data_IF_586690439833
#
_entry.id   IF_586690439833
#
_cell.length_a   1.000
_cell.length_b   1.000
_cell.length_c   1.000
_cell.angle_alpha   90.00
_cell.angle_beta   90.00
_cell.angle_gamma   90.00
#
_symmetry.space_group_name_H-M   'P 1'
#
loop_
_entity.id
_entity.type
_entity.pdbx_description
1 polymer ?
#
# COMPACT_ATOMS: atom_id res chain seq x y z
N UNK A 1 38.48 -28.77 24.65
CA UNK A 1 39.27 -29.12 23.20
C UNK A 1 39.05 -28.01 22.17
N UNK A 2 39.98 -27.73 21.68
CA UNK A 2 39.96 -26.58 20.72
C UNK A 2 38.63 -25.91 20.25
N UNK A 3 38.72 -24.70 19.69
CA UNK A 3 37.58 -24.00 18.93
C UNK A 3 38.10 -24.26 17.53
N UNK A 4 37.30 -24.46 16.73
CA UNK A 4 37.93 -24.38 15.19
C UNK A 4 37.62 -23.24 14.75
N UNK A 5 38.46 -22.61 14.34
CA UNK A 5 38.92 -21.27 13.65
C UNK A 5 38.51 -21.95 11.92
N UNK A 6 37.09 -21.08 11.55
CA UNK A 6 36.76 -21.49 10.43
C UNK A 6 37.46 -20.73 9.35
N UNK A 7 38.67 -20.94 8.75
CA UNK A 7 39.19 -20.03 7.69
C UNK A 7 38.31 -19.92 6.55
N UNK A 8 38.55 -18.50 5.83
CA UNK A 8 37.63 -17.79 4.73
C UNK A 8 37.64 -18.68 3.75
N UNK A 9 37.20 -19.39 3.30
CA UNK A 9 36.46 -19.94 1.75
C UNK A 9 36.10 -19.14 1.41
N UNK A 10 36.19 -17.92 0.24
CA UNK A 10 35.44 -17.55 -0.50
C UNK A 10 35.72 -18.37 -2.17
N UNK A 11 34.70 -19.14 -2.51
CA UNK A 11 34.55 -19.77 -3.57
C UNK A 11 33.97 -18.73 -4.82
N UNK A 12 35.37 -18.00 -5.16
CA UNK A 12 34.40 -16.98 -6.35
C UNK A 12 35.23 -17.73 -7.39
N UNK A 13 33.90 -17.71 -8.12
CA UNK A 13 34.23 -18.44 -9.67
C UNK A 13 34.95 -17.97 -10.30
N UNK A 14 36.14 -18.82 -11.10
CA UNK A 14 36.90 -18.22 -12.49
C UNK A 14 37.28 -19.48 -13.04
N UNK A 15 36.46 -20.31 -14.03
CA UNK A 15 36.85 -21.22 -15.21
C UNK A 15 38.23 -21.01 -15.16
N UNK A 16 39.11 -22.48 -15.55
CA UNK A 16 40.25 -22.60 -16.09
C UNK A 16 41.34 -23.16 -14.71
N UNK A 17 41.35 -24.29 -14.04
CA UNK A 17 42.84 -25.26 -13.71
C UNK A 17 41.85 -26.33 -13.87
N UNK A 18 42.35 -27.78 -14.82
CA UNK A 18 42.26 -28.52 -15.05
C UNK A 18 43.07 -29.35 -14.09
N UNK A 19 42.67 -30.71 -13.40
CA UNK A 19 43.79 -31.81 -13.23
C UNK A 19 44.38 -31.72 -11.62
N UNK A 20 44.25 -31.33 -10.63
CA UNK A 20 44.64 -31.97 -9.70
C UNK A 20 44.09 -31.79 -8.25
N UNK A 21 43.20 -31.51 -7.84
CA UNK A 21 42.07 -31.31 -6.95
C UNK A 21 40.93 -32.95 -6.77
N UNK A 22 41.31 -33.91 -7.57
CA UNK A 22 39.89 -34.73 -7.56
C UNK A 22 39.97 -36.13 -6.35
N UNK A 23 40.98 -35.87 -5.25
CA UNK A 23 40.79 -36.50 -4.22
C UNK A 23 40.69 -35.94 -3.42
N UNK A 24 41.07 -34.41 -2.55
CA UNK A 24 40.68 -33.67 -1.42
C UNK A 24 39.83 -33.14 -1.76
N UNK A 25 38.53 -32.75 -2.96
CA UNK A 25 37.26 -32.19 -3.31
C UNK A 25 36.91 -33.34 -2.94
N UNK A 26 36.73 -34.82 -3.59
CA UNK A 26 36.29 -35.38 -3.34
C UNK A 26 35.52 -35.89 -2.09
N UNK A 27 36.93 -35.95 -1.07
CA UNK A 27 36.94 -36.22 1.06
C UNK A 27 36.09 -35.05 1.22
N UNK A 28 36.45 -33.71 0.63
CA UNK A 28 35.48 -32.87 1.02
C UNK A 28 33.79 -32.65 0.57
N UNK A 29 33.79 -33.01 -0.44
CA UNK A 29 32.90 -33.48 -1.30
C UNK A 29 31.47 -34.67 -0.66
N UNK A 30 32.25 -35.50 -0.23
CA UNK A 30 31.56 -37.07 0.50
C UNK A 30 31.28 -36.35 2.31
N UNK A 31 32.09 -35.63 3.08
CA UNK A 31 32.38 -35.33 4.23
C UNK A 31 31.04 -33.90 4.56
N UNK A 32 30.98 -33.50 3.04
CA UNK A 32 29.76 -32.88 2.80
C UNK A 32 28.83 -33.01 3.22
N UNK A 33 28.54 -34.30 2.59
CA UNK A 33 27.19 -34.62 2.73
C UNK A 33 26.69 -35.77 4.29
N UNK A 34 26.86 -35.74 4.71
CA UNK A 34 26.38 -36.27 6.08
C UNK A 34 26.18 -34.85 7.63
N UNK A 35 26.09 -33.85 6.76
CA UNK A 35 25.48 -32.70 7.69
C UNK A 35 24.25 -32.78 7.14
N UNK A 36 23.50 -33.66 8.36
CA UNK A 36 21.78 -33.03 7.77
C UNK A 36 21.72 -32.03 8.49
N UNK A 37 21.39 -30.62 7.41
CA UNK A 37 21.10 -29.38 8.25
C UNK A 37 19.96 -29.54 8.19
N UNK A 38 19.25 -29.93 9.71
CA UNK A 38 17.86 -29.74 9.85
C UNK A 38 17.85 -28.05 10.45
N UNK A 39 17.97 -26.98 10.36
CA UNK A 39 17.84 -26.05 10.59
C UNK A 39 17.54 -24.84 9.59
N UNK A 40 16.55 -24.12 9.63
CA UNK A 40 16.06 -22.95 8.36
C UNK A 40 16.20 -21.68 9.20
N UNK A 41 16.03 -20.70 8.15
CA UNK A 41 15.74 -19.10 8.65
C UNK A 41 14.82 -18.52 8.32
N UNK A 42 13.64 -18.31 9.22
CA UNK A 42 12.36 -17.26 8.73
C UNK A 42 12.22 -15.62 9.03
N UNK A 43 12.20 -14.73 8.16
CA UNK A 43 12.27 -13.45 8.69
C UNK A 43 10.85 -13.14 9.02
N UNK A 44 10.21 -12.63 10.56
CA UNK A 44 9.08 -12.32 10.71
C UNK A 44 8.98 -10.56 10.66
N UNK A 45 8.06 -10.51 9.67
CA UNK A 45 7.77 -9.15 9.90
C UNK A 45 6.98 -8.07 10.42
N UNK A 46 6.02 -8.67 11.43
CA UNK A 46 5.48 -8.36 12.70
C UNK A 46 6.82 -7.35 13.58
N UNK A 47 7.59 -7.92 13.73
CA UNK A 47 8.43 -7.78 14.63
C UNK A 47 10.14 -7.20 14.11
N UNK A 48 10.48 -7.24 12.81
CA UNK A 48 11.77 -7.21 12.04
C UNK A 48 12.28 -7.43 12.49
N UNK A 49 12.28 -9.31 12.47
CA UNK A 49 13.59 -9.92 12.89
C UNK A 49 13.49 -11.42 12.14
N UNK A 50 15.06 -12.00 12.04
CA UNK A 50 15.10 -12.96 11.37
C UNK A 50 15.39 -14.00 12.42
N UNK A 51 14.42 -15.29 12.36
CA UNK A 51 14.86 -16.23 13.27
C UNK A 51 15.55 -17.75 12.96
N UNK A 52 16.12 -17.96 13.26
CA UNK A 52 16.68 -19.80 12.93
C UNK A 52 15.87 -20.90 13.53
N UNK A 53 15.09 -21.41 13.39
CA UNK A 53 14.08 -22.69 13.46
C UNK A 53 14.90 -24.16 13.41
N UNK A 54 14.88 -25.06 14.26
CA UNK A 54 15.54 -26.53 14.43
C UNK A 54 14.55 -26.86 14.58
N UNK A 55 14.90 -27.99 13.52
CA UNK A 55 13.43 -29.31 13.40
C UNK A 55 13.59 -30.11 14.77
N UNK A 56 12.92 -30.40 15.15
CA UNK A 56 12.77 -30.95 16.88
C UNK A 56 11.52 -31.65 17.16
N UNK A 57 10.81 -32.14 17.60
CA UNK A 57 9.74 -33.10 17.89
C UNK A 57 9.27 -32.43 18.63
N UNK A 58 8.10 -32.42 19.42
CA UNK A 58 7.18 -32.48 20.89
C UNK A 58 6.96 -33.40 21.12
N UNK A 59 7.50 -33.54 22.71
CA UNK A 59 7.62 -34.77 23.38
C UNK A 59 6.38 -34.29 24.62
N UNK A 60 5.44 -34.89 24.46
CA UNK A 60 3.98 -34.29 25.34
C UNK A 60 4.16 -34.60 26.35
N UNK A 61 5.20 -35.69 27.02
CA UNK A 61 5.22 -35.85 28.11
C UNK A 61 6.29 -35.01 28.92
N UNK A 62 7.17 -34.45 28.29
CA UNK A 62 7.87 -33.68 28.95
C UNK A 62 7.92 -31.98 28.71
N UNK A 63 6.95 -31.77 27.37
CA UNK A 63 7.07 -30.27 26.86
C UNK A 63 5.63 -29.72 27.00
N UNK A 64 5.92 -28.48 27.90
CA UNK A 64 4.57 -27.98 28.30
C UNK A 64 3.54 -27.32 27.38
N UNK A 65 2.17 -27.72 27.03
CA UNK A 65 1.69 -26.89 26.24
C UNK A 65 1.43 -25.29 26.49
N UNK A 66 1.31 -24.70 25.38
CA UNK A 66 0.95 -23.38 26.44
C UNK A 66 -0.73 -22.85 25.89
N UNK A 67 -0.69 -23.23 24.01
CA UNK A 67 -1.94 -22.37 23.86
C UNK A 67 -1.87 -22.85 21.73
N UNK A 68 -3.00 -22.99 21.72
CA UNK A 68 -3.35 -22.47 20.01
C UNK A 68 -3.41 -21.20 19.57
N UNK A 69 -3.02 -20.76 18.60
CA UNK A 69 -3.31 -19.98 17.56
C UNK A 69 -3.51 -20.23 16.36
N UNK A 70 -4.53 -19.67 15.40
CA UNK A 70 -4.93 -19.97 13.33
C UNK A 70 -3.89 -18.47 13.11
N UNK A 71 -2.92 -18.94 12.43
CA UNK A 71 -2.14 -17.95 11.75
C UNK A 71 -1.39 -18.18 10.70
N UNK A 72 -0.38 -17.53 10.39
CA UNK A 72 0.44 -17.90 9.34
C UNK A 72 1.97 -18.25 9.69
N UNK A 73 3.02 -19.30 9.73
CA UNK A 73 3.92 -19.52 9.86
C UNK A 73 4.78 -18.42 10.53
N UNK A 74 4.98 -17.18 9.59
CA UNK A 74 5.48 -15.88 10.77
C UNK A 74 4.77 -15.33 11.82
N UNK A 75 3.81 -15.72 11.87
CA UNK A 75 2.60 -15.10 13.03
C UNK A 75 2.73 -16.47 13.64
N UNK A 76 3.42 -17.65 14.07
CA UNK A 76 2.72 -18.37 14.94
C UNK A 76 4.39 -18.43 15.41
N UNK A 77 5.47 -17.84 14.56
CA UNK A 77 7.14 -17.68 14.96
C UNK A 77 6.99 -16.75 16.24
N UNK A 78 6.23 -15.52 15.73
CA UNK A 78 5.93 -13.86 16.40
C UNK A 78 5.14 -14.56 17.75
N UNK A 79 4.26 -15.12 17.78
CA UNK A 79 3.29 -15.10 18.88
C UNK A 79 4.16 -16.35 20.19
N UNK A 80 4.77 -16.82 19.25
CA UNK A 80 5.85 -17.44 20.53
C UNK A 80 6.83 -16.66 21.12
N UNK A 81 7.58 -15.66 20.29
CA UNK A 81 8.49 -14.80 20.88
C UNK A 81 7.26 -13.73 21.61
N UNK A 82 6.51 -13.29 21.50
CA UNK A 82 5.76 -12.42 22.27
C UNK A 82 5.75 -13.29 23.66
N UNK A 83 6.05 -14.62 24.33
CA UNK A 83 5.91 -14.98 24.97
C UNK A 83 7.14 -15.17 25.92
N UNK A 84 8.49 -14.76 25.23
CA UNK A 84 9.60 -14.37 25.80
C UNK A 84 10.28 -15.32 25.96
N UNK A 85 9.78 -16.11 27.08
CA UNK A 85 10.55 -16.53 27.95
C UNK A 85 9.85 -18.17 28.52
N UNK A 86 8.62 -18.33 28.04
CA UNK A 86 8.01 -19.52 28.06
C UNK A 86 7.68 -20.00 26.71
N UNK A 87 7.93 -19.85 25.68
CA UNK A 87 7.49 -20.38 24.04
C UNK A 87 9.06 -20.59 23.73
N UNK A 88 9.42 -21.53 23.19
CA UNK A 88 10.57 -22.05 22.31
C UNK A 88 10.65 -23.44 21.31
N UNK A 89 9.19 -23.70 21.66
CA UNK A 89 8.64 -24.85 20.89
C UNK A 89 7.36 -24.43 19.85
N UNK A 90 7.29 -24.95 18.71
CA UNK A 90 5.95 -24.49 17.82
C UNK A 90 5.73 -25.85 17.03
N UNK A 91 4.70 -26.19 16.91
CA UNK A 91 4.08 -27.45 16.10
C UNK A 91 2.76 -26.31 14.87
N UNK A 92 3.71 -26.41 13.81
CA UNK A 92 2.73 -25.77 12.83
C UNK A 92 2.04 -26.85 11.61
N UNK A 93 0.95 -26.56 11.03
CA UNK A 93 0.42 -26.92 10.30
C UNK A 93 -0.12 -26.13 8.98
N UNK A 94 1.00 -26.30 7.76
CA UNK A 94 0.67 -25.08 6.87
C UNK A 94 -0.59 -25.10 5.98
N UNK A 95 -1.63 -26.19 6.33
CA UNK A 95 -2.76 -26.48 5.50
C UNK A 95 -3.97 -25.83 6.59
N UNK A 96 -3.99 -26.39 7.65
CA UNK A 96 -4.67 -25.93 8.52
C UNK A 96 -4.47 -24.62 9.16
N UNK A 97 -3.63 -24.21 8.82
CA UNK A 97 -2.98 -22.75 9.90
C UNK A 97 -2.97 -22.81 11.13
N UNK A 98 -2.94 -23.85 11.71
CA UNK A 98 -3.47 -24.32 12.99
C UNK A 98 -1.38 -24.40 13.64
N UNK A 99 -1.38 -23.09 14.66
CA UNK A 99 -0.01 -23.44 15.63
C UNK A 99 -0.57 -23.93 16.91
N UNK A 100 0.20 -24.59 17.51
CA UNK A 100 0.78 -25.14 18.54
C UNK A 100 1.70 -24.26 19.20
N UNK A 101 1.77 -23.90 20.69
CA UNK A 101 3.05 -23.63 21.42
C UNK A 101 3.19 -24.29 22.47
N UNK A 102 4.62 -24.67 22.59
CA UNK A 102 4.98 -25.70 23.50
C UNK A 102 6.08 -24.64 23.94
N UNK A 103 6.69 -25.06 25.57
CA UNK A 103 7.81 -24.71 26.75
C UNK A 103 8.73 -26.34 26.72
N UNK A 104 10.35 -25.77 26.44
CA UNK A 104 10.66 -27.60 26.04
C UNK A 104 11.95 -26.95 27.02
N UNK A 105 12.65 -27.83 28.15
CA UNK A 105 13.49 -27.25 28.99
C UNK A 105 14.68 -27.98 28.70
N UNK A 106 14.83 -29.17 27.75
CA UNK A 106 15.63 -29.79 27.15
C UNK A 106 16.39 -29.35 25.85
N UNK A 107 17.94 -29.79 25.90
CA UNK A 107 18.60 -29.18 24.29
C UNK A 107 18.88 -30.35 23.83
N UNK A 108 18.15 -31.62 23.76
CA UNK A 108 18.42 -32.64 23.25
C UNK A 108 18.02 -32.56 21.20
N UNK A 109 18.87 -32.37 20.47
CA UNK A 109 18.89 -32.81 18.99
C UNK A 109 18.92 -34.39 18.83
N UNK A 110 17.37 -34.91 19.11
CA UNK A 110 17.27 -36.19 18.44
C UNK A 110 16.82 -36.08 17.30
N UNK A 111 17.68 -37.31 16.57
CA UNK A 111 17.87 -37.04 14.58
C UNK A 111 17.19 -38.69 15.26
N UNK A 112 16.43 -38.57 15.07
CA UNK A 112 15.00 -39.36 14.32
C UNK A 112 14.43 -39.55 13.29
N UNK A 113 14.65 -40.03 12.10
CA UNK A 113 13.49 -40.23 10.95
C UNK A 113 12.44 -41.40 11.63
N UNK A 114 11.35 -40.35 11.98
CA UNK A 114 9.92 -41.20 12.09
C UNK A 114 8.77 -40.52 11.40
N UNK A 115 8.95 -40.77 10.29
CA UNK A 115 7.37 -41.37 9.34
C UNK A 115 6.55 -40.35 9.99
N UNK A 116 6.18 -39.48 9.24
CA UNK A 116 4.59 -38.93 8.54
C UNK A 116 3.60 -38.83 9.87
N UNK A 117 3.47 -38.13 10.96
CA UNK A 117 2.39 -37.85 11.72
C UNK A 117 1.80 -36.41 11.45
N UNK A 118 1.37 -35.97 10.38
CA UNK A 118 0.65 -35.19 10.11
C UNK A 118 1.24 -34.25 9.08
N UNK A 119 0.81 -33.29 8.33
CA UNK A 119 1.17 -32.42 7.16
C UNK A 119 1.93 -31.09 8.62
N UNK A 120 2.40 -31.39 9.38
CA UNK A 120 2.51 -30.26 10.11
C UNK A 120 4.36 -30.38 10.55
N UNK A 121 4.73 -29.05 11.03
CA UNK A 121 6.23 -28.52 11.48
C UNK A 121 6.34 -28.62 12.53
N UNK A 122 7.13 -29.60 13.42
CA UNK A 122 7.80 -29.01 14.32
C UNK A 122 9.12 -28.51 14.04
N UNK A 123 9.01 -27.64 15.04
CA UNK A 123 10.19 -26.48 15.23
C UNK A 123 10.61 -26.15 16.54
N UNK A 124 12.00 -25.90 16.71
CA UNK A 124 12.24 -24.92 18.18
C UNK A 124 12.87 -23.96 17.40
N UNK A 125 12.43 -22.57 18.21
CA UNK A 125 13.07 -21.11 18.09
C UNK A 125 14.13 -21.06 18.67
N UNK A 126 15.40 -20.94 17.51
CA UNK A 126 17.02 -21.11 18.43
C UNK A 126 17.06 -20.07 18.94
N UNK A 127 17.23 -19.19 18.02
CA UNK A 127 17.75 -17.54 17.99
C UNK A 127 16.74 -17.18 17.12
N UNK A 128 16.80 -15.53 17.19
CA UNK A 128 16.33 -14.21 16.74
C UNK A 128 17.51 -13.17 16.74
N UNK A 129 17.32 -12.26 15.29
CA UNK A 129 18.22 -11.42 15.12
C UNK A 129 17.68 -10.37 14.56
N UNK A 130 17.74 -8.99 15.02
CA UNK A 130 17.05 -8.01 14.12
C UNK A 130 18.35 -7.53 12.88
N UNK A 131 19.92 -7.66 13.04
CA UNK A 131 20.82 -7.63 11.96
C UNK A 131 20.84 -9.13 11.38
N UNK A 132 20.80 -9.16 9.98
CA UNK A 132 21.85 -9.97 9.05
C UNK A 132 23.02 -10.13 9.67
N UNK A 133 24.15 -9.31 9.70
CA UNK A 133 25.25 -9.27 10.12
C UNK A 133 25.67 -9.83 11.22
N UNK A 134 24.82 -10.32 12.43
CA UNK A 134 24.75 -11.17 13.27
C UNK A 134 24.10 -12.59 13.10
N UNK A 135 24.03 -13.04 11.59
CA UNK A 135 23.44 -14.15 11.30
C UNK A 135 25.19 -15.21 11.38
N UNK A 136 25.01 -16.35 11.91
CA UNK A 136 26.41 -17.12 11.81
C UNK A 136 26.59 -17.34 9.80
N UNK A 137 27.62 -16.98 9.93
CA UNK A 137 27.60 -17.49 8.37
C UNK A 137 27.81 -19.14 8.06
N UNK A 138 26.80 -19.13 6.85
CA UNK A 138 26.34 -20.44 6.77
C UNK A 138 24.86 -20.41 6.06
N UNK A 139 24.49 -19.74 7.12
CA UNK A 139 22.96 -20.00 6.99
C UNK A 139 21.74 -19.25 5.47
N UNK A 140 22.56 -20.18 4.41
CA UNK A 140 21.74 -18.80 3.65
C UNK A 140 22.15 -20.15 2.04
N UNK A 141 20.94 -19.62 1.33
CA UNK A 141 20.15 -20.16 0.36
C UNK A 141 19.43 -19.22 -0.72
N UNK A 142 20.14 -19.25 -1.98
CA UNK A 142 19.96 -18.47 -3.16
C UNK A 142 18.51 -17.93 -3.61
N UNK A 143 17.92 -16.51 -3.22
CA UNK A 143 16.79 -16.13 -3.72
C UNK A 143 16.91 -16.00 -4.78
N UNK A 144 16.45 -16.96 -5.74
CA UNK A 144 15.54 -17.08 -7.02
C UNK A 144 15.93 -15.42 -7.69
N UNK A 145 16.38 -15.14 -8.66
CA UNK A 145 16.44 -13.50 -9.10
C UNK A 145 14.82 -13.62 -9.63
N UNK A 146 14.35 -12.74 -9.62
CA UNK A 146 12.69 -12.05 -9.67
C UNK A 146 13.42 -11.31 -11.08
N UNK A 147 12.27 -11.54 -12.15
CA UNK A 147 12.80 -10.63 -12.89
C UNK A 147 12.33 -8.94 -12.65
N UNK A 148 12.95 -8.38 -12.62
CA UNK A 148 13.00 -6.64 -12.42
C UNK A 148 11.52 -6.28 -13.05
N UNK A 149 10.45 -6.83 -12.31
CA UNK A 149 9.45 -6.19 -12.93
C UNK A 149 8.97 -4.45 -12.39
N UNK A 150 8.94 -3.45 -13.06
CA UNK A 150 8.87 -2.10 -13.17
C UNK A 150 7.25 -1.80 -13.21
N UNK A 151 6.63 -0.76 -12.48
CA UNK A 151 5.30 -0.61 -12.43
C UNK A 151 4.75 0.61 -12.20
N UNK A 152 3.93 1.47 -12.55
CA UNK A 152 3.58 2.50 -12.23
C UNK A 152 2.19 2.46 -11.02
N UNK A 153 2.31 2.74 -9.84
CA UNK A 153 0.74 2.66 -8.89
C UNK A 153 0.65 3.66 -8.34
N UNK A 154 -0.64 4.01 -8.49
CA UNK A 154 -1.40 5.04 -8.05
C UNK A 154 -1.72 4.74 -6.90
N UNK A 155 -1.46 6.13 -6.30
CA UNK A 155 -1.76 5.68 -4.84
C UNK A 155 -2.66 7.23 -4.57
N UNK A 156 -3.62 7.04 -4.32
CA UNK A 156 -5.44 7.18 -3.57
C UNK A 156 -4.64 8.03 -2.38
N UNK A 157 -4.16 7.82 -1.60
CA UNK A 157 -4.09 7.92 -0.04
C UNK A 157 -3.23 9.78 -0.07
N UNK A 158 -2.52 9.76 -1.11
CA UNK A 158 -1.92 10.96 -1.84
C UNK A 158 -1.70 11.88 -3.14
N UNK A 159 -2.74 11.15 -3.86
CA UNK A 159 -3.01 11.19 -5.50
C UNK A 159 -1.62 11.47 -6.19
N UNK A 160 -1.09 10.06 -5.95
CA UNK A 160 0.23 10.13 -6.80
C UNK A 160 0.53 9.19 -7.78
N UNK A 161 1.13 9.28 -8.87
CA UNK A 161 1.59 7.96 -9.67
C UNK A 161 3.32 7.84 -9.63
N UNK A 162 3.39 6.86 -8.76
CA UNK A 162 4.83 6.16 -8.16
C UNK A 162 5.42 5.01 -8.76
N UNK A 163 6.31 5.27 -9.65
CA UNK A 163 6.85 4.34 -10.30
C UNK A 163 7.68 3.48 -9.35
N UNK A 164 7.66 2.18 -9.13
CA UNK A 164 7.87 1.08 -8.04
C UNK A 164 8.72 0.01 -8.92
N UNK A 165 9.98 -0.55 -7.99
CA UNK A 165 10.87 -1.39 -8.89
C UNK A 165 10.89 -2.41 -7.99
N UNK A 166 10.44 -3.83 -8.39
CA UNK A 166 10.82 -5.05 -7.21
C UNK A 166 12.37 -5.26 -7.07
N UNK A 167 12.75 -5.65 -6.06
CA UNK A 167 13.95 -5.97 -6.01
C UNK A 167 13.61 -7.43 -4.96
N UNK A 168 14.88 -8.12 -5.23
CA UNK A 168 14.70 -9.26 -4.11
C UNK A 168 14.80 -9.09 -2.77
N UNK A 169 14.03 -9.78 -2.28
CA UNK A 169 13.80 -9.62 -0.87
C UNK A 169 15.52 -9.43 -0.13
N UNK A 170 16.47 -10.18 -0.40
CA UNK A 170 17.68 -10.05 0.26
C UNK A 170 18.48 -8.88 0.14
N UNK A 171 18.09 -7.73 -0.74
CA UNK A 171 18.47 -6.33 -1.07
C UNK A 171 17.75 -5.68 0.27
N UNK A 172 16.24 -5.86 0.99
CA UNK A 172 16.45 -5.15 2.04
C UNK A 172 17.15 -5.08 3.26
N UNK A 173 18.38 -5.77 3.32
CA UNK A 173 19.40 -5.94 4.69
C UNK A 173 19.90 -4.67 4.09
N UNK A 174 20.54 -4.50 3.14
CA UNK A 174 21.50 -2.95 3.00
C UNK A 174 20.40 -2.07 3.45
N UNK A 175 19.07 -1.38 3.59
CA UNK A 175 18.70 -0.64 3.64
C UNK A 175 18.53 -0.17 5.05
N UNK A 176 18.76 1.41 5.45
CA UNK A 176 18.44 1.68 7.10
C UNK A 176 16.98 1.41 7.24
N UNK A 177 16.45 0.89 7.95
CA UNK A 177 15.09 0.91 8.63
C UNK A 177 14.97 2.27 9.12
N UNK A 178 13.66 2.58 9.25
CA UNK A 178 13.20 4.04 9.31
C UNK A 178 12.04 3.70 10.56
N UNK A 179 10.83 2.99 9.69
CA UNK A 179 9.72 2.84 10.82
C UNK A 179 8.86 1.71 10.21
N UNK A 180 8.79 0.25 11.66
CA UNK A 180 7.28 -0.48 11.27
C UNK A 180 6.53 0.54 11.27
N UNK A 181 5.21 0.11 10.30
CA UNK A 181 4.35 0.59 10.47
C UNK A 181 2.75 -0.63 10.34
N UNK A 182 1.48 -0.38 10.69
CA UNK A 182 0.71 -1.30 10.15
C UNK A 182 0.38 -1.20 8.70
N UNK A 183 -0.13 -1.79 8.21
CA UNK A 183 -0.94 -1.65 6.41
C UNK A 183 -1.50 -2.40 5.88
N UNK A 184 -2.53 -2.33 5.64
CA UNK A 184 -3.70 -3.52 4.84
C UNK A 184 -3.39 -3.56 3.57
N UNK A 185 -2.24 -2.74 2.61
CA UNK A 185 -1.87 -2.61 1.18
C UNK A 185 -0.58 -2.23 1.18
N UNK A 186 -0.10 -2.40 0.17
CA UNK A 186 1.28 -1.90 -0.45
C UNK A 186 0.93 -0.68 -1.03
N UNK A 187 -0.31 -0.15 -1.43
CA UNK A 187 -0.55 1.33 -1.60
C UNK A 187 -0.13 2.06 -0.52
N UNK A 188 -0.95 1.70 0.07
CA UNK A 188 -1.07 2.54 2.47
C UNK A 188 0.63 2.46 2.53
N UNK A 189 1.43 1.15 2.34
CA UNK A 189 2.59 1.28 2.43
C UNK A 189 3.71 2.18 1.91
N UNK A 190 3.31 2.56 0.48
CA UNK A 190 4.16 3.26 -0.58
C UNK A 190 3.83 4.92 -0.46
N UNK A 191 2.28 4.95 0.37
CA UNK A 191 1.93 6.37 0.77
C UNK A 191 2.58 6.71 2.26
N UNK A 192 3.18 5.84 2.99
CA UNK A 192 3.28 6.70 3.74
C UNK A 192 4.94 6.72 3.90
N UNK A 193 5.39 5.88 2.89
CA UNK A 193 6.98 6.18 2.90
C UNK A 193 6.80 7.49 1.81
N UNK A 194 6.23 7.72 0.97
CA UNK A 194 5.92 8.88 0.03
C UNK A 194 5.58 9.91 1.32
N UNK A 195 4.90 9.97 2.41
CA UNK A 195 4.42 11.42 2.73
C UNK A 195 5.75 12.10 3.67
N UNK A 196 5.41 13.59 3.45
CA UNK A 196 6.52 14.18 4.34
C UNK A 196 6.66 14.09 5.59
N UNK A 197 5.90 13.33 6.46
CA UNK A 197 7.06 12.17 7.86
C UNK A 197 7.74 11.82 7.51
N UNK A 198 8.29 11.49 6.38
CA UNK A 198 9.75 9.79 6.66
C UNK A 198 10.09 10.66 4.92
N UNK A 199 10.62 11.78 5.06
CA UNK A 199 11.76 12.31 3.59
C UNK A 199 12.26 11.64 3.30
N UNK A 200 12.91 10.83 4.06
CA UNK A 200 14.37 9.85 3.86
C UNK A 200 13.93 8.96 2.85
N UNK A 201 12.49 8.46 3.13
CA UNK A 201 12.04 6.81 2.94
C UNK A 201 11.91 6.83 1.57
N UNK A 202 12.79 5.91 0.63
CA UNK A 202 12.49 5.56 -1.02
C UNK A 202 12.69 3.71 -1.18
N UNK A 203 12.31 2.75 -0.31
CA UNK A 203 12.16 2.08 -0.45
C UNK A 203 10.86 1.51 0.91
N UNK A 204 10.37 0.03 0.58
CA UNK A 204 9.48 -0.07 1.26
C UNK A 204 9.46 -2.19 1.22
N UNK A 205 9.21 -2.64 2.53
CA UNK A 205 9.25 -3.96 2.62
C UNK A 205 7.71 -4.25 3.52
N UNK A 206 6.92 -4.82 2.21
CA UNK A 206 5.13 -4.73 2.78
C UNK A 206 5.31 -6.21 3.06
N UNK A 207 4.31 -7.38 3.95
CA UNK A 207 3.97 -8.44 4.35
C UNK A 207 2.15 -8.35 4.10
N UNK A 208 1.72 -8.64 3.09
CA UNK A 208 0.05 -8.55 3.21
C UNK A 208 -0.39 -9.58 4.03
N UNK A 209 0.35 -10.42 4.16
CA UNK A 209 -0.03 -11.90 4.64
C UNK A 209 -0.12 -11.33 6.39
N UNK A 210 0.66 -10.33 6.69
CA UNK A 210 1.49 -10.17 8.20
C UNK A 210 -0.06 -8.55 8.20
N UNK A 211 0.00 -8.15 7.58
CA UNK A 211 0.07 -6.53 7.42
C UNK A 211 0.63 -5.23 8.18
N UNK A 212 1.68 -5.63 7.15
CA UNK A 212 3.05 -4.61 8.26
C UNK A 212 3.61 -3.98 6.85
N UNK A 213 4.53 -2.94 6.79
CA UNK A 213 5.25 -2.31 6.38
C UNK A 213 6.34 -2.07 6.91
N UNK A 214 7.42 -2.07 6.54
CA UNK A 214 9.01 -1.15 7.28
C UNK A 214 9.45 -0.23 5.68
N UNK A 215 9.38 0.57 6.13
CA UNK A 215 9.71 1.91 5.89
C UNK A 215 11.17 1.89 5.85
N UNK A 216 11.58 1.93 4.60
CA UNK A 216 13.41 1.89 4.24
C UNK A 216 13.85 3.10 3.81
N UNK A 217 15.39 3.20 3.97
CA UNK A 217 16.03 4.27 2.55
C UNK A 217 17.01 3.23 2.33
N UNK A 218 17.05 3.54 1.38
CA UNK A 218 18.82 2.83 0.15
C UNK A 218 19.18 3.74 -0.13
N UNK A 219 20.68 3.83 0.05
CA UNK A 219 21.84 4.59 -0.44
C UNK A 219 21.73 3.85 -2.14
N UNK A 220 21.54 4.96 -2.80
CA UNK A 220 21.95 4.65 -4.02
C UNK A 220 23.51 3.98 -4.63
N UNK A 221 24.46 3.62 -3.82
CA UNK A 221 25.62 3.04 -3.73
C UNK A 221 25.68 1.74 -3.37
N UNK A 222 24.56 1.32 -2.89
CA UNK A 222 24.81 -0.38 -2.25
C UNK A 222 24.65 -1.24 -3.81
N UNK A 223 26.23 -1.97 -3.92
CA UNK A 223 26.38 -2.89 -5.12
C UNK A 223 24.84 -3.82 -4.93
N UNK A 224 24.10 -4.64 -5.07
CA UNK A 224 23.35 -5.70 -5.39
C UNK A 224 23.89 -6.82 -5.23
N UNK A 225 23.45 -7.16 -3.83
CA UNK A 225 23.57 -8.89 -3.55
C UNK A 225 23.98 -9.70 -4.57
N UNK A 226 24.50 -9.90 -5.36
CA UNK A 226 24.71 -11.60 -6.07
C UNK A 226 24.62 -12.72 -4.93
N UNK A 227 24.24 -12.39 -3.77
CA UNK A 227 24.18 -13.08 -2.83
C UNK A 227 22.99 -13.56 -1.88
N UNK A 228 23.31 -14.54 -0.71
CA UNK A 228 21.84 -15.19 -0.36
C UNK A 228 21.02 -14.55 0.43
N UNK A 229 20.09 -15.01 0.59
CA UNK A 229 18.91 -14.93 1.59
C UNK A 229 18.10 -15.73 2.53
N UNK A 230 17.04 -16.02 3.22
CA UNK A 230 16.59 -17.08 4.28
C UNK A 230 16.08 -18.26 3.74
N UNK A 231 16.61 -19.31 4.66
CA UNK A 231 16.17 -20.74 3.56
C UNK A 231 14.62 -21.31 3.53
N UNK A 232 13.70 -19.85 3.73
CA UNK A 232 11.74 -19.69 3.66
C UNK A 232 12.16 -18.54 2.81
N UNK A 233 11.59 -18.50 1.96
CA UNK A 233 11.04 -17.56 0.98
C UNK A 233 9.97 -16.56 2.06
N UNK A 234 10.45 -15.57 2.07
CA UNK A 234 9.46 -14.20 3.38
C UNK A 234 8.59 -14.38 1.93
N UNK A 235 7.37 -14.31 1.83
CA UNK A 235 6.04 -13.50 1.62
C UNK A 235 5.98 -12.27 1.49
N UNK A 236 6.93 -11.47 2.38
CA UNK A 236 7.11 -10.45 2.24
C UNK A 236 8.36 -9.74 0.84
N UNK A 237 7.41 -8.19 0.06
CA UNK A 237 7.55 -7.72 -0.86
C UNK A 237 8.50 -6.47 -0.41
N UNK A 238 10.14 -6.73 -1.43
CA UNK A 238 11.01 -5.44 -1.33
C UNK A 238 10.46 -4.73 -2.45
N UNK A 239 10.31 -2.97 -2.32
CA UNK A 239 9.47 -2.54 -3.22
C UNK A 239 10.70 -1.24 -3.34
N UNK A 240 11.67 -0.69 -4.23
CA UNK A 240 11.92 0.63 -4.22
C UNK A 240 10.83 1.37 -5.07
N UNK A 241 11.12 2.30 -4.12
CA UNK A 241 10.58 3.68 -5.47
C UNK A 241 10.89 5.03 -5.66
N UNK A 242 10.61 5.06 -7.10
CA UNK A 242 11.69 5.70 -7.91
C UNK A 242 11.24 7.59 -8.30
N UNK A 243 10.19 7.40 -8.80
CA UNK A 243 9.40 9.07 -9.17
C UNK A 243 8.01 8.58 -8.13
N UNK A 244 7.46 10.11 -8.07
CA UNK A 244 6.50 9.99 -7.72
C UNK A 244 6.00 11.30 -7.93
N UNK A 245 5.03 11.31 -9.02
CA UNK A 245 4.37 12.67 -9.72
C UNK A 245 2.70 12.40 -9.33
N UNK A 246 2.24 14.08 -9.14
CA UNK A 246 0.93 13.92 -8.73
C UNK A 246 0.38 13.50 -9.73
N UNK A 247 -0.94 12.78 -9.70
CA UNK A 247 -2.17 12.17 -10.92
C UNK A 247 -3.38 12.76 -11.23
N UNK A 248 -3.09 14.42 -10.86
CA UNK A 248 -4.09 15.06 -11.45
C UNK A 248 -3.48 16.28 -11.98
N UNK A 249 -4.80 16.94 -12.96
CA UNK A 249 -4.25 18.14 -13.79
C UNK A 249 -4.94 19.29 -13.20
N UNK A 250 -4.22 20.13 -12.86
CA UNK A 250 -5.00 21.44 -12.41
C UNK A 250 -5.50 22.10 -13.49
N UNK A 251 -7.01 22.55 -13.43
CA UNK A 251 -7.53 23.46 -14.58
C UNK A 251 -6.84 24.31 -15.52
N UNK A 252 -7.14 24.58 -16.99
CA UNK A 252 -6.59 25.26 -17.98
C UNK A 252 -6.15 26.63 -17.20
N UNK A 253 -4.79 27.29 -17.13
CA UNK A 253 -4.38 28.76 -16.47
C UNK A 253 -4.11 28.50 -15.02
N UNK A 254 -3.75 27.37 -14.98
CA UNK A 254 -3.35 26.85 -13.21
C UNK A 254 -3.98 27.73 -12.02
N UNK A 255 -5.35 27.75 -12.51
CA UNK A 255 -6.58 29.14 -11.52
C UNK A 255 -6.53 28.42 -9.93
N UNK A 256 -5.82 28.57 -9.08
CA UNK A 256 -6.32 28.02 -7.71
C UNK A 256 -7.47 28.82 -7.51
N UNK A 257 -8.36 28.11 -7.10
CA UNK A 257 -9.82 28.52 -7.02
C UNK A 257 -9.46 29.80 -5.53
N UNK A 258 -9.92 30.81 -5.65
CA UNK A 258 -10.31 31.92 -4.32
C UNK A 258 -10.87 31.16 -3.12
N UNK A 259 -10.37 30.70 -2.49
CA UNK A 259 -11.13 29.91 -1.34
C UNK A 259 -11.75 30.97 -0.35
N UNK A 260 -12.20 32.26 -0.12
CA UNK A 260 -13.05 33.32 -0.05
C UNK A 260 -14.19 33.19 -0.44
N UNK A 261 -13.90 32.94 -1.60
CA UNK A 261 -15.84 33.13 -2.59
C UNK A 261 -16.50 32.05 -2.22
N UNK A 262 -15.58 30.72 -1.43
CA UNK A 262 -16.37 29.89 -1.53
C UNK A 262 -16.92 29.68 -0.25
N UNK A 263 -18.39 29.50 -0.14
CA UNK A 263 -19.83 29.23 0.91
C UNK A 263 -19.24 28.21 2.01
N UNK A 264 -18.79 28.12 2.95
CA UNK A 264 -18.39 27.44 3.70
C UNK A 264 -19.56 26.44 4.54
N UNK A 265 -19.13 25.25 5.22
CA UNK A 265 -20.58 24.93 6.04
C UNK A 265 -19.58 25.50 7.41
N UNK A 266 -20.76 25.90 8.23
CA UNK A 266 -20.35 25.95 9.52
C UNK A 266 -20.80 25.22 10.67
N UNK A 267 -19.58 24.96 11.63
CA UNK A 267 -20.11 24.03 12.74
C UNK A 267 -19.42 24.40 14.22
N UNK A 268 -20.00 23.88 15.00
CA UNK A 268 -19.57 24.35 16.30
C UNK A 268 -19.05 22.88 17.28
N UNK A 269 -17.83 22.68 17.31
CA UNK A 269 -17.46 21.84 17.70
C UNK A 269 -16.35 22.02 19.20
N UNK A 270 -16.78 21.48 20.30
CA UNK A 270 -16.11 21.58 21.24
C UNK A 270 -15.78 23.16 21.58
N UNK A 271 -16.80 23.86 21.21
CA UNK A 271 -16.51 25.86 21.54
C UNK A 271 -15.62 26.32 20.89
N UNK A 272 -15.39 25.00 19.42
CA UNK A 272 -14.87 26.15 18.25
C UNK A 272 -15.71 26.42 17.15
N UNK A 273 -15.65 27.34 16.92
CA UNK A 273 -16.36 27.88 15.26
C UNK A 273 -15.86 26.86 13.84
N UNK A 274 -16.46 26.27 13.66
CA UNK A 274 -15.69 25.70 12.57
C UNK A 274 -16.17 26.19 11.07
N UNK A 275 -15.36 26.81 10.27
CA UNK A 275 -15.89 27.25 8.86
C UNK A 275 -15.59 26.03 7.81
N UNK A 276 -15.88 25.11 7.90
CA UNK A 276 -15.35 23.93 6.38
C UNK A 276 -15.82 24.37 4.68
N UNK A 277 -14.61 24.71 4.23
CA UNK A 277 -15.12 24.63 3.13
C UNK A 277 -14.25 23.71 2.04
N UNK A 278 -15.00 23.61 1.12
CA UNK A 278 -14.90 22.47 0.35
C UNK A 278 -13.97 22.85 -1.42
N UNK A 279 -13.05 22.19 -1.37
CA UNK A 279 -12.23 22.59 -2.61
C UNK A 279 -12.17 20.87 -3.36
N UNK A 280 -11.99 21.13 -4.60
CA UNK A 280 -10.84 20.09 -5.41
C UNK A 280 -9.93 19.69 -5.13
N UNK A 281 -9.14 18.58 -4.70
CA UNK A 281 -7.96 18.08 -4.56
C UNK A 281 -6.94 18.84 -5.38
N UNK A 282 -6.96 19.17 -6.58
CA UNK A 282 -5.81 20.02 -7.38
C UNK A 282 -5.61 21.23 -6.56
N UNK A 283 -6.48 22.13 -5.87
CA UNK A 283 -5.89 23.14 -5.35
C UNK A 283 -5.52 22.74 -4.08
N UNK A 284 -4.73 21.32 -3.55
CA UNK A 284 -4.08 21.30 -2.73
C UNK A 284 -2.18 21.94 -3.29
N UNK A 285 -1.86 22.16 -4.52
CA UNK A 285 -1.15 22.68 -4.85
C UNK A 285 -0.58 24.19 -4.38
N UNK A 286 -2.10 24.66 -3.88
CA UNK A 286 -1.81 25.81 -2.99
C UNK A 286 -1.30 26.06 -1.34
N UNK A 287 -1.05 24.73 -1.21
CA UNK A 287 -1.15 24.24 0.13
C UNK A 287 0.33 23.39 0.20
N UNK A 288 1.27 23.13 1.70
CA UNK A 288 1.95 22.09 1.98
C UNK A 288 1.14 21.08 2.83
N UNK A 289 2.16 19.94 1.53
CA UNK A 289 1.47 18.33 2.76
C UNK A 289 2.33 18.71 3.88
N UNK A 290 1.74 18.03 5.04
CA UNK A 290 2.47 18.08 6.16
C UNK A 290 2.23 16.87 6.86
N UNK A 291 1.43 15.82 6.71
CA UNK A 291 1.16 14.57 7.53
C UNK A 291 0.26 13.85 6.94
N UNK A 292 0.58 12.57 6.29
CA UNK A 292 -0.67 11.04 6.46
C UNK A 292 -0.60 10.56 8.09
N UNK A 293 -1.74 10.30 8.33
CA UNK A 293 -2.75 9.67 9.36
C UNK A 293 -3.37 8.60 8.96
N UNK A 294 -3.45 7.40 10.15
CA UNK A 294 -4.79 6.11 9.93
C UNK A 294 -5.66 6.84 10.47
N UNK A 295 -6.62 6.70 9.82
CA UNK A 295 -7.95 7.17 10.24
C UNK A 295 -9.10 6.13 9.76
N UNK A 296 -10.07 6.03 10.86
CA UNK A 296 -11.20 4.98 10.62
C UNK A 296 -11.94 5.74 9.60
N UNK A 297 -12.33 7.66 9.56
CA UNK A 297 -13.22 8.01 8.72
C UNK A 297 -12.88 9.69 9.28
N UNK A 298 -13.73 10.52 7.81
CA UNK A 298 -13.26 11.79 7.66
C UNK A 298 -13.76 12.73 8.96
N UNK A 299 -14.70 12.29 9.54
CA UNK A 299 -14.41 13.23 11.30
C UNK A 299 -13.46 13.20 11.73
N UNK A 300 -13.06 11.78 11.70
CA UNK A 300 -11.58 12.15 12.55
C UNK A 300 -10.28 12.66 12.08
N UNK A 301 -10.07 12.87 10.74
CA UNK A 301 -9.63 13.28 10.00
C UNK A 301 -9.68 15.23 10.32
N UNK A 302 -10.78 15.56 10.41
CA UNK A 302 -11.16 16.75 10.84
C UNK A 302 -11.10 17.55 12.17
N UNK A 303 -10.88 16.31 13.30
CA UNK A 303 -10.97 16.49 14.51
C UNK A 303 -9.19 16.36 15.00
N UNK A 304 -8.36 15.63 13.62
CA UNK A 304 -6.84 15.56 14.01
C UNK A 304 -6.18 17.09 13.16
N UNK A 305 -6.93 17.69 12.18
CA UNK A 305 -6.69 18.84 11.99
C UNK A 305 -7.28 20.04 12.60
N UNK A 306 -8.17 19.83 14.00
CA UNK A 306 -8.15 20.87 14.73
C UNK A 306 -7.49 20.41 16.08
N UNK A 307 -7.07 19.59 16.38
CA UNK A 307 -6.24 18.97 17.42
C UNK A 307 -4.73 20.28 18.03
N UNK A 308 -4.85 20.62 18.95
CA UNK A 308 -4.08 21.62 19.44
C UNK A 308 -2.93 20.91 19.64
N UNK A 309 -2.14 19.73 19.50
CA UNK A 309 -1.30 19.10 19.63
C UNK A 309 -0.35 18.91 18.15
N UNK A 310 -1.42 19.05 16.85
CA UNK A 310 -0.70 18.99 15.69
C UNK A 310 -1.65 19.34 15.04
N UNK A 311 -1.98 20.70 15.36
CA UNK A 311 -2.82 21.79 14.62
C UNK A 311 -2.21 23.06 14.50
N UNK A 312 -0.86 23.16 15.21
CA UNK A 312 -0.31 24.12 14.72
C UNK A 312 -0.17 24.06 12.94
N UNK A 313 -0.59 24.68 12.39
CA UNK A 313 -0.61 25.13 10.90
C UNK A 313 -1.14 24.10 10.02
N UNK A 314 -2.54 23.24 10.99
CA UNK A 314 -3.41 22.54 9.53
C UNK A 314 -4.83 23.41 9.89
N UNK A 315 -4.23 23.43 8.17
CA UNK A 315 -5.60 24.66 8.06
C UNK A 315 -6.51 23.64 6.40
N UNK A 316 -5.95 22.46 6.28
CA UNK A 316 -6.95 21.99 5.10
C UNK A 316 -6.70 20.16 5.23
N UNK A 317 -6.75 19.48 4.75
CA UNK A 317 -7.30 18.28 4.47
C UNK A 317 -7.95 17.43 3.75
N UNK A 318 -7.26 16.12 3.24
CA UNK A 318 -7.57 15.18 2.55
C UNK A 318 -8.09 13.84 2.97
N UNK A 319 -9.03 13.55 3.15
CA UNK A 319 -10.11 11.90 3.37
C UNK A 319 -10.02 10.89 2.19
N UNK A 320 -8.19 10.06 2.46
CA UNK A 320 -9.04 8.72 1.26
C UNK A 320 -9.76 8.24 1.77
N UNK A 321 -11.21 7.66 1.08
CA UNK A 321 -12.18 6.31 1.69
C UNK A 321 -11.62 5.23 1.05
N UNK A 322 -10.68 4.85 0.19
CA UNK A 322 -10.63 3.48 -0.36
C UNK A 322 -9.23 2.72 0.87
N UNK A 323 -8.27 3.81 1.09
CA UNK A 323 -7.36 3.39 2.23
C UNK A 323 -7.65 3.81 3.44
N UNK A 324 -8.31 4.92 3.66
CA UNK A 324 -8.80 5.79 5.03
C UNK A 324 -7.48 6.15 5.46
N UNK A 325 -6.93 7.11 4.86
CA UNK A 325 -6.22 7.61 5.55
C UNK A 325 -6.41 9.53 5.44
N UNK A 326 -5.94 9.66 6.24
CA UNK A 326 -5.82 11.47 6.34
C UNK A 326 -4.40 12.17 6.06
N UNK A 327 -4.52 13.06 4.79
CA UNK A 327 -3.33 13.90 4.53
C UNK A 327 -3.98 15.31 5.46
N UNK A 328 -2.88 15.88 5.56
CA UNK A 328 -3.18 17.48 6.47
C UNK A 328 -2.22 18.32 5.43
N UNK A 329 -2.75 19.48 5.61
CA UNK A 329 -2.18 20.23 4.80
C UNK A 329 -2.07 21.93 5.32
N UNK A 330 -1.15 22.83 5.02
CA UNK A 330 -1.54 23.85 5.55
C UNK A 330 -1.28 24.70 4.30
N UNK A 331 -2.06 25.80 4.59
CA UNK A 331 -2.63 26.69 3.00
C UNK A 331 -1.54 27.56 2.63
N UNK A 332 -1.00 27.37 2.04
CA UNK A 332 -0.08 28.99 1.71
C UNK A 332 -0.41 30.38 2.25
N UNK A 333 0.48 31.22 2.57
CA UNK A 333 0.08 32.50 2.95
C UNK A 333 -1.04 33.24 2.29
N UNK A 334 -0.52 33.34 1.01
CA UNK A 334 -1.09 34.02 -0.10
C UNK A 334 -2.88 33.29 -0.34
N UNK A 335 -2.53 32.46 0.29
CA UNK A 335 -4.22 31.71 -0.05
C UNK A 335 -4.95 31.42 1.23
N UNK A 336 -4.08 31.70 2.23
CA UNK A 336 -4.71 31.48 3.72
C UNK A 336 -6.11 32.62 4.33
N UNK A 337 -6.72 31.51 4.69
CA UNK A 337 -8.34 32.04 5.19
C UNK A 337 -7.80 32.82 6.86
N UNK A 338 -8.66 33.62 7.04
CA UNK A 338 -8.55 34.20 8.30
C UNK A 338 -8.73 33.16 9.57
N UNK A 339 -7.52 32.67 10.61
CA UNK A 339 -7.54 31.37 11.38
C UNK A 339 -7.44 31.45 12.92
N UNK A 340 -7.95 31.20 13.66
CA UNK A 340 -7.62 31.49 15.02
C UNK A 340 -8.23 30.46 15.91
N UNK A 341 -7.64 29.96 16.91
CA UNK A 341 -7.90 28.99 18.31
C UNK A 341 -9.30 28.91 18.19
N UNK A 342 -10.30 30.07 18.27
CA UNK A 342 -11.36 29.97 18.75
C UNK A 342 -12.34 29.50 17.06
N UNK A 343 -12.08 30.49 16.47
CA UNK A 343 -12.74 30.61 14.88
C UNK A 343 -12.05 29.89 13.69
N UNK A 344 -11.87 28.41 13.67
CA UNK A 344 -11.09 27.90 12.48
C UNK A 344 -11.56 27.40 11.11
N UNK A 345 -11.01 27.76 10.42
CA UNK A 345 -10.77 28.00 8.68
C UNK A 345 -10.60 26.64 8.52
N UNK A 346 -11.27 25.81 7.53
CA UNK A 346 -10.80 24.53 7.01
C UNK A 346 -11.19 24.44 6.25
N UNK A 347 -9.94 23.97 5.07
CA UNK A 347 -10.39 23.56 3.45
C UNK A 347 -10.40 21.88 3.26
N UNK A 348 -11.59 21.54 3.46
CA UNK A 348 -11.39 20.31 2.96
C UNK A 348 -11.54 19.83 1.36
N UNK A 349 -10.31 19.35 1.18
CA UNK A 349 -9.83 18.81 0.09
C UNK A 349 -10.55 17.39 -0.70
N UNK A 350 -11.18 17.36 -1.43
CA UNK A 350 -11.81 15.82 -2.35
C UNK A 350 -11.45 15.80 -3.63
N UNK A 351 -11.23 14.42 -3.96
CA UNK A 351 -11.54 14.05 -5.60
C UNK A 351 -13.15 14.41 -5.75
N UNK A 352 -13.84 14.92 -7.04
CA UNK A 352 -14.82 15.28 -7.05
C UNK A 352 -15.24 13.80 -7.29
N UNK A 353 -16.57 13.70 -6.23
CA UNK A 353 -17.08 12.55 -6.28
C UNK A 353 -17.00 10.78 -6.13
N UNK A 354 -15.44 11.35 -5.47
CA UNK A 354 -14.30 9.63 -5.46
C UNK A 354 -14.95 8.73 -4.82
N UNK A 355 -16.09 8.76 -3.83
CA UNK A 355 -17.43 7.54 -3.44
C UNK A 355 -18.12 7.15 -4.78
N UNK A 356 -18.35 7.85 -5.52
CA UNK A 356 -19.61 7.29 -6.83
C UNK A 356 -18.42 6.98 -7.70
N UNK A 357 -17.10 7.15 -8.06
CA UNK A 357 -16.39 7.00 -8.73
C UNK A 357 -15.60 5.68 -8.54
N UNK A 358 -15.97 5.34 -7.51
CA UNK A 358 -14.29 4.66 -6.63
C UNK A 358 -14.72 2.78 -7.29
N UNK A 359 -16.39 2.79 -7.57
CA UNK A 359 -16.41 1.17 -8.65
C UNK A 359 -16.53 1.61 -10.12
N UNK A 360 -16.33 2.45 -10.25
CA UNK A 360 -16.53 3.09 -12.02
C UNK A 360 -15.66 2.19 -12.94
N UNK A 361 -16.04 1.64 -13.93
CA UNK A 361 -15.02 1.13 -15.01
C UNK A 361 -14.04 2.38 -15.20
N UNK A 362 -12.55 2.48 -16.08
CA UNK A 362 -12.15 3.59 -16.16
C UNK A 362 -12.49 4.40 -17.57
N UNK A 363 -12.61 6.07 -17.49
CA UNK A 363 -13.12 6.29 -18.59
C UNK A 363 -12.96 6.17 -20.04
N UNK A 364 -13.90 6.05 -21.01
CA UNK A 364 -13.62 5.89 -22.30
C UNK A 364 -13.52 6.99 -23.36
N UNK A 365 -12.72 7.05 -24.04
CA UNK A 365 -12.83 7.89 -25.46
C UNK A 365 -13.55 7.85 -26.39
N UNK A 366 -14.56 8.72 -26.80
CA UNK A 366 -15.89 8.77 -27.66
C UNK A 366 -15.10 10.08 -28.79
N UNK A 367 -15.08 9.28 -29.61
CA UNK A 367 -15.08 10.50 -30.92
C UNK A 367 -16.08 10.84 -31.78
N UNK A 368 -16.74 12.00 -31.75
CA UNK A 368 -17.86 12.50 -32.32
C UNK A 368 -17.37 13.24 -33.97
N UNK A 369 -17.29 12.59 -34.79
CA UNK A 369 -17.01 13.12 -35.80
C UNK A 369 -17.98 14.37 -36.33
N UNK A 370 -19.16 14.51 -36.26
CA UNK A 370 -19.88 15.51 -36.36
C UNK A 370 -19.31 16.63 -35.69
N UNK A 371 -19.21 16.82 -34.80
CA UNK A 371 -18.67 17.92 -34.22
C UNK A 371 -16.43 17.92 -33.98
N UNK A 372 -16.16 17.34 -35.09
CA UNK A 372 -15.00 17.32 -34.66
C UNK A 372 -13.91 17.00 -33.22
N UNK A 373 -14.96 16.61 -32.13
CA UNK A 373 -14.44 16.60 -31.35
C UNK A 373 -13.83 15.13 -30.89
N UNK A 374 -13.00 14.67 -29.54
CA UNK A 374 -13.20 13.68 -29.09
C UNK A 374 -13.31 13.63 -27.47
N UNK A 375 -14.02 13.15 -26.44
CA UNK A 375 -14.28 13.51 -25.51
C UNK A 375 -14.48 12.37 -24.31
N UNK A 376 -13.65 12.92 -23.57
CA UNK A 376 -13.53 11.17 -22.17
C UNK A 376 -14.81 11.65 -21.47
N UNK A 377 -15.47 10.18 -21.74
CA UNK A 377 -16.78 9.93 -20.99
C UNK A 377 -16.78 8.60 -19.46
N UNK A 378 -17.20 9.18 -18.57
CA UNK A 378 -16.98 8.06 -17.31
C UNK A 378 -18.38 7.58 -16.62
N UNK A 379 -18.75 6.30 -16.98
CA UNK A 379 -19.96 5.75 -16.60
C UNK A 379 -19.72 5.16 -15.23
N UNK A 380 -21.18 5.87 -14.89
CA UNK A 380 -21.68 5.48 -13.21
C UNK A 380 -22.36 4.13 -12.82
N UNK A 381 -21.91 3.77 -12.09
CA UNK A 381 -22.63 2.42 -11.53
C UNK A 381 -23.40 2.55 -10.39
N UNK A 382 -23.11 3.74 -9.11
CA UNK A 382 -24.26 4.00 -8.31
C UNK A 382 -25.78 4.24 -8.39
N UNK A 383 -26.41 4.10 -7.63
CA UNK A 383 -28.04 4.41 -8.47
C UNK A 383 -27.96 6.05 -7.65
N UNK A 384 -27.70 6.36 -7.10
CA UNK A 384 -27.80 7.58 -6.74
C UNK A 384 -26.14 8.62 -6.85
N UNK A 385 -26.23 9.95 -8.08
CA UNK A 385 -25.60 10.43 -8.01
C UNK A 385 -25.21 11.86 -7.94
N UNK A 386 -24.41 12.88 -7.41
CA UNK A 386 -24.67 14.01 -6.68
C UNK A 386 -24.48 15.01 -7.49
N UNK A 387 -25.24 16.41 -7.51
CA UNK A 387 -24.81 17.49 -7.98
C UNK A 387 -25.57 17.57 -9.62
N UNK A 388 -26.81 16.81 -10.28
CA UNK A 388 -27.36 17.63 -11.59
C UNK A 388 -28.27 17.68 -11.31
N UNK A 389 -28.26 18.90 -12.46
CA UNK A 389 -29.80 19.39 -13.08
C UNK A 389 -30.35 18.71 -14.00
N UNK A 390 -31.24 18.76 -14.61
CA UNK A 390 -32.14 18.56 -15.54
C UNK A 390 -32.06 19.80 -16.55
N UNK A 391 -31.09 20.01 -17.61
CA UNK A 391 -31.05 21.06 -18.59
C UNK A 391 -32.59 20.70 -19.77
N UNK A 392 -32.54 19.69 -20.26
CA UNK A 392 -33.62 19.09 -21.41
C UNK A 392 -33.68 17.70 -21.38
N UNK A 393 -35.10 17.35 -21.91
CA UNK A 393 -35.18 15.53 -22.11
C UNK A 393 -35.31 15.45 -24.02
N UNK A 394 -34.66 14.78 -24.32
CA UNK A 394 -34.57 13.75 -25.98
C UNK A 394 -35.59 12.86 -26.02
N UNK A 395 -36.46 12.54 -26.65
CA UNK A 395 -37.41 11.61 -26.73
C UNK A 395 -37.32 10.63 -27.97
N UNK A 396 -36.84 9.43 -27.81
CA UNK A 396 -36.72 8.53 -29.36
C UNK A 396 -35.33 8.88 -29.78
N UNK A 397 -34.30 8.69 -28.50
CA UNK A 397 -32.77 8.53 -28.96
C UNK A 397 -32.52 7.04 -29.50
N UNK A 398 -31.61 6.99 -30.15
CA UNK A 398 -31.44 5.34 -30.98
C UNK A 398 -30.59 5.08 -29.88
N UNK A 399 -29.50 5.51 -29.35
CA UNK A 399 -28.80 5.03 -28.54
C UNK A 399 -28.11 5.92 -27.62
N UNK A 400 -27.61 5.61 -26.74
CA UNK A 400 -26.27 6.21 -25.75
C UNK A 400 -25.15 6.93 -26.82
N UNK A 401 -24.96 6.75 -27.19
CA UNK A 401 -24.24 7.00 -28.30
C UNK A 401 -24.52 8.60 -28.83
N UNK A 402 -25.82 8.26 -29.35
CA UNK A 402 -26.19 9.81 -29.39
C UNK A 402 -26.58 10.32 -28.28
N UNK A 403 -27.07 10.23 -27.48
CA UNK A 403 -27.37 10.92 -26.28
C UNK A 403 -26.09 11.92 -25.77
N UNK A 404 -24.67 11.15 -25.56
CA UNK A 404 -23.67 11.74 -25.49
C UNK A 404 -23.55 12.94 -26.83
N UNK A 405 -23.37 12.77 -27.99
CA UNK A 405 -23.31 13.57 -29.28
C UNK A 405 -24.31 14.85 -29.18
N UNK A 406 -25.75 14.59 -28.25
CA UNK A 406 -26.05 15.87 -27.82
C UNK A 406 -25.69 16.35 -26.94
N UNK A 407 -25.22 16.02 -25.78
CA UNK A 407 -24.49 16.72 -24.21
C UNK A 407 -23.04 17.47 -24.81
N UNK A 408 -22.21 16.49 -25.70
CA UNK A 408 -21.27 17.44 -26.74
C UNK A 408 -21.48 18.65 -27.23
N UNK A 409 -22.33 18.62 -27.83
CA UNK A 409 -22.86 19.45 -28.90
C UNK A 409 -23.98 20.81 -27.49
N UNK A 410 -24.32 20.64 -27.07
CA UNK A 410 -24.74 21.41 -25.59
C UNK A 410 -23.68 21.71 -24.68
N UNK A 411 -22.54 21.68 -24.44
CA UNK A 411 -21.67 21.44 -23.16
C UNK A 411 -21.16 23.02 -23.34
N UNK A 412 -20.73 23.88 -24.42
CA UNK A 412 -20.61 25.04 -24.32
C UNK A 412 -21.82 26.13 -24.54
N UNK A 413 -22.86 25.92 -24.79
CA UNK A 413 -23.78 26.55 -24.73
C UNK A 413 -24.68 26.52 -23.62
N UNK A 414 -25.22 24.91 -23.74
CA UNK A 414 -25.91 25.04 -21.96
C UNK A 414 -25.43 24.22 -20.98
N UNK A 415 -24.23 24.10 -21.19
CA UNK A 415 -23.43 23.94 -19.68
C UNK A 415 -24.11 22.01 -19.64
N UNK A 416 -24.03 21.57 -20.56
CA UNK A 416 -24.50 20.22 -20.22
C UNK A 416 -22.79 19.38 -20.06
N UNK A 417 -23.06 17.84 -19.04
CA UNK A 417 -22.17 18.18 -18.65
C UNK A 417 -22.44 16.21 -18.31
N UNK A 418 -23.59 15.79 -18.39
CA UNK A 418 -24.03 14.70 -18.08
C UNK A 418 -24.89 13.88 -18.77
N UNK A 419 -25.38 12.81 -19.07
CA UNK A 419 -26.22 12.23 -20.13
C UNK A 419 -27.01 11.25 -18.76
N UNK A 420 -28.20 11.16 -18.89
CA UNK A 420 -29.10 9.82 -18.32
C UNK A 420 -29.94 9.40 -19.46
N UNK A 421 -30.10 8.05 -19.73
CA UNK A 421 -30.51 7.33 -20.83
C UNK A 421 -31.14 6.67 -20.08
N UNK A 422 -32.44 5.80 -20.70
CA UNK A 422 -33.42 4.92 -20.40
C UNK A 422 -34.59 5.13 -21.38
N UNK A 423 -34.36 3.49 -21.77
CA UNK A 423 -35.68 3.11 -22.61
C UNK A 423 -35.75 4.23 -23.62
N UNK A 424 -34.66 4.41 -24.71
CA UNK A 424 -34.83 5.71 -25.60
C UNK A 424 -35.36 7.05 -25.23
N UNK A 425 -35.36 7.33 -23.81
CA UNK A 425 -35.43 8.73 -23.05
C UNK A 425 -34.09 9.04 -23.26
N UNK A 426 -33.34 10.19 -23.38
CA UNK A 426 -32.42 10.75 -23.38
C UNK A 426 -32.35 11.93 -22.69
N UNK A 427 -31.90 12.18 -21.12
CA UNK A 427 -31.95 13.30 -20.42
C UNK A 427 -30.67 13.98 -20.24
N UNK A 428 -30.14 15.23 -20.50
CA UNK A 428 -29.54 16.37 -20.92
C UNK A 428 -28.95 17.16 -19.36
N UNK A 429 -27.62 16.98 -18.33
CA UNK A 429 -27.69 16.91 -17.29
C UNK A 429 -26.57 18.14 -17.05
N UNK A 430 -26.87 18.88 -16.61
CA UNK A 430 -25.78 20.31 -16.37
C UNK A 430 -25.53 20.12 -14.65
N UNK A 431 -23.83 19.95 -14.58
CA UNK A 431 -23.45 20.08 -13.46
C UNK A 431 -23.94 21.24 -12.09
N UNK A 432 -24.46 21.01 -11.12
CA UNK A 432 -24.89 21.70 -10.07
C UNK A 432 -23.75 22.24 -8.86
N UNK A 433 -23.95 23.19 -8.60
CA UNK A 433 -22.65 24.24 -7.44
C UNK A 433 -23.16 23.69 -5.93
N UNK A 434 -23.87 22.67 -5.94
CA UNK A 434 -24.87 22.36 -4.71
C UNK A 434 -24.47 20.61 -4.69
N UNK A 435 -23.62 20.13 -4.47
CA UNK A 435 -23.70 18.53 -4.32
C UNK A 435 -24.54 17.56 -2.98
N UNK A 436 -25.58 18.27 -2.80
CA UNK A 436 -26.24 18.11 -1.65
C UNK A 436 -27.60 17.36 -2.22
N UNK A 437 -28.02 17.67 -3.84
CA UNK A 437 -29.53 17.26 -4.32
C UNK A 437 -28.70 15.81 -4.89
N UNK A 438 -29.40 14.42 -5.23
CA UNK A 438 -28.96 13.43 -5.85
C UNK A 438 -30.11 12.81 -6.53
N UNK A 439 -29.42 12.54 -7.91
CA UNK A 439 -30.20 12.39 -9.20
C UNK A 439 -30.53 10.55 -9.06
N UNK A 440 -31.37 10.64 -8.70
CA UNK A 440 -31.49 9.16 -8.65
C UNK A 440 -31.80 8.11 -10.21
N UNK A 441 -31.06 7.29 -10.00
CA UNK A 441 -30.76 6.01 -11.32
C UNK A 441 -31.36 5.01 -11.72
N UNK A 442 -32.40 4.48 -12.15
CA UNK A 442 -32.68 3.06 -12.32
C UNK A 442 -31.89 2.56 -12.58
N UNK A 443 -31.43 1.17 -12.01
CA UNK A 443 -31.09 0.14 -12.49
C UNK A 443 -30.47 -0.67 -13.73
N UNK A 444 -31.39 -0.55 -14.42
CA UNK A 444 -31.37 -0.65 -16.39
C UNK A 444 -30.96 0.41 -17.19
N UNK A 445 -30.33 1.61 -16.63
CA UNK A 445 -30.25 3.03 -17.00
C UNK A 445 -29.10 3.16 -17.34
N UNK A 446 -28.31 3.87 -17.77
CA UNK A 446 -26.83 4.35 -18.21
C UNK A 446 -27.08 6.37 -17.78
N UNK A 447 -26.14 6.29 -16.31
CA UNK A 447 -25.47 7.99 -16.19
C UNK A 447 -24.32 7.76 -16.82
N UNK A 448 -23.54 8.80 -17.47
CA UNK A 448 -22.55 9.03 -18.01
C UNK A 448 -22.30 10.66 -18.05
N UNK A 449 -20.86 11.02 -17.44
CA UNK A 449 -20.68 12.46 -17.96
C UNK A 449 -19.54 12.52 -17.97
N UNK A 450 -19.27 13.19 -19.00
CA UNK A 450 -18.77 14.21 -19.90
C UNK A 450 -17.53 14.70 -19.31
N UNK A 451 -16.37 13.90 -18.72
CA UNK A 451 -15.57 15.08 -17.73
C UNK A 451 -14.78 16.00 -19.03
N UNK A 452 -14.40 15.73 -20.23
CA UNK A 452 -14.05 16.96 -21.29
C UNK A 452 -14.25 16.43 -22.54
N UNK A 453 -14.69 17.34 -23.53
CA UNK A 453 -14.19 17.20 -24.94
C UNK A 453 -13.01 18.32 -25.27
N UNK A 454 -12.55 17.60 -26.41
CA UNK A 454 -11.42 18.31 -27.15
C UNK A 454 -11.32 18.70 -28.61
N UNK A 455 -11.32 18.97 -29.62
CA UNK A 455 -10.87 18.82 -30.99
C UNK A 455 -9.96 17.89 -31.13
N UNK A 456 -10.21 17.17 -32.01
CA UNK A 456 -10.04 16.05 -32.99
C UNK A 456 -8.52 16.29 -33.49
N UNK A 457 -7.30 16.54 -33.15
CA UNK A 457 -6.11 16.74 -33.69
C UNK A 457 -5.96 15.69 -34.60
N UNK A 458 -5.82 16.60 -36.08
CA UNK A 458 -5.88 15.46 -37.36
C UNK A 458 -4.67 15.08 -37.61
#
# INVERSE_FOLDING_TARGET
LMPCEFSKVVCSSYDTMLKQCSVLAIICFINCHLISCSWMSIYIPKMDVTCVLIAKSVDYDKDSYIGRVYCSMESCVAACLSHSTSCNLIKYSPFTKVCDLYFTNATRHIADEEDRIGQSRHLEVHSCYKNISTLPAGMVVQSKLQNNNSAIIHIPSTHKNCGSLWLPFVENYHAERIQLIAASSLKRCIAFCEAPTYTSCNSVLFSAQEGTCLLLFRSIRTQLFNGIAPTIQSSALFVAILACNDDFDPPFGNAIPNFRLIVPTAYSISNIKVSLYRAHFYATTAAIRLRLWDTANEFECLMICLDKFLADYCDGFYFSYEEKTCLTFRIREEYALPNSQHDRHIIRFAVDREVERAHNDPPELHAFPLLDEICLVEFYKPLFVSGWSVIAEIRNTTSVQWCLLNCAAAMYANKCSAIYFIDGNCVLLERMHYPRIYFPRQSASVFAELLFCEASIG
#
